data_IF_763056683346
#
_entry.id   IF_763056683346
#
_cell.length_a   1.000
_cell.length_b   1.000
_cell.length_c   1.000
_cell.angle_alpha   90.00
_cell.angle_beta   90.00
_cell.angle_gamma   90.00
#
_symmetry.space_group_name_H-M   'P 1'
#
loop_
_entity.id
_entity.type
_entity.pdbx_description
1 polymer ?
#
# COMPACT_ATOMS: atom_id res chain seq x y z
N UNK A 1 -3.96 8.98 13.92
CA UNK A 1 -4.92 7.78 13.98
C UNK A 1 -4.71 6.54 14.64
N UNK A 2 -5.58 5.43 15.08
CA UNK A 2 -5.68 4.79 15.85
C UNK A 2 -5.61 3.71 14.62
N UNK A 3 -4.91 2.37 15.50
CA UNK A 3 -4.55 1.15 14.93
C UNK A 3 -6.35 0.44 14.51
N UNK A 4 -6.79 0.47 15.07
CA UNK A 4 -8.10 0.21 14.56
C UNK A 4 -9.22 1.28 13.48
N UNK A 5 -8.09 2.38 13.13
CA UNK A 5 -9.10 2.89 12.21
C UNK A 5 -8.16 2.86 10.31
N UNK A 6 -6.98 2.58 10.69
CA UNK A 6 -5.94 1.92 9.78
C UNK A 6 -6.33 0.53 9.20
N UNK A 7 -6.91 -0.43 10.71
CA UNK A 7 -7.30 -1.43 9.77
C UNK A 7 -8.75 -1.81 9.44
N UNK A 8 -9.51 -0.90 9.53
CA UNK A 8 -10.97 -0.62 8.87
C UNK A 8 -10.73 -0.01 7.52
N UNK A 9 -9.54 1.00 7.24
CA UNK A 9 -9.25 1.11 5.86
C UNK A 9 -8.53 -0.22 5.00
N UNK A 10 -7.15 -0.96 6.01
CA UNK A 10 -6.70 -1.63 5.27
C UNK A 10 -7.05 -3.05 5.24
N UNK A 11 -8.13 -3.86 6.21
CA UNK A 11 -8.40 -5.00 5.52
C UNK A 11 -9.40 -5.48 4.87
N UNK A 12 -10.57 -4.57 4.37
CA UNK A 12 -11.17 -5.05 3.43
C UNK A 12 -10.55 -5.31 2.00
N UNK A 13 -9.68 -4.17 1.45
CA UNK A 13 -8.88 -4.66 0.00
C UNK A 13 -8.05 -5.84 0.48
N UNK A 14 -7.06 -6.36 1.31
CA UNK A 14 -6.75 -7.09 1.65
C UNK A 14 -7.55 -8.46 1.58
N UNK A 15 -8.73 -8.24 2.15
CA UNK A 15 -9.44 -9.65 2.01
C UNK A 15 -9.78 -9.46 0.69
N UNK A 16 -10.46 -8.65 0.09
CA UNK A 16 -10.33 -9.02 -1.69
C UNK A 16 -9.51 -9.59 -2.41
N UNK A 17 -8.27 -9.09 -1.97
CA UNK A 17 -7.40 -9.69 -2.52
C UNK A 17 -7.07 -11.10 -2.50
N UNK A 18 -7.30 -11.60 -1.50
CA UNK A 18 -7.05 -13.39 -0.96
C UNK A 18 -8.27 -13.43 -1.12
N UNK A 19 -9.76 -13.14 -1.56
CA UNK A 19 -11.08 -14.49 -2.03
C UNK A 19 -10.11 -13.82 -3.89
N UNK A 20 -9.75 -13.29 -4.35
CA UNK A 20 -9.26 -13.18 -5.66
C UNK A 20 -8.00 -14.53 -6.15
N UNK A 21 -7.17 -14.55 -5.17
CA UNK A 21 -6.82 -15.89 -5.13
C UNK A 21 -6.76 -16.28 -4.87
N UNK A 22 -7.84 -16.66 -4.44
CA UNK A 22 -8.95 -18.25 -3.98
C UNK A 22 -9.80 -18.78 -5.00
N UNK A 23 -10.31 -17.58 -6.05
CA UNK A 23 -11.04 -17.66 -6.95
C UNK A 23 -10.48 -18.40 -8.30
N UNK A 24 -9.24 -17.72 -8.46
CA UNK A 24 -8.55 -17.77 -10.21
C UNK A 24 -8.26 -19.16 -10.27
N UNK A 25 -8.18 -20.48 -9.54
CA UNK A 25 -7.29 -21.38 -10.07
C UNK A 25 -8.01 -22.33 -9.18
N UNK A 26 -7.48 -24.31 -9.52
CA UNK A 26 -8.31 -24.95 -9.60
C UNK A 26 -7.39 -25.71 -7.83
N UNK A 27 -5.98 -24.82 -7.68
CA UNK A 27 -5.25 -25.12 -6.53
C UNK A 27 -5.70 -23.98 -6.16
N UNK A 28 -5.80 -23.27 -4.82
CA UNK A 28 -5.34 -22.72 -4.13
C UNK A 28 -4.15 -21.75 -3.54
N UNK A 29 -3.92 -20.61 -4.20
CA UNK A 29 -2.63 -19.90 -4.10
C UNK A 29 -2.39 -19.19 -2.90
N UNK A 30 -1.62 -19.04 -2.18
CA UNK A 30 -1.47 -18.23 -1.21
C UNK A 30 -2.10 -16.86 -1.60
N UNK A 31 -1.84 -16.31 -0.29
CA UNK A 31 -2.20 -14.43 -0.69
C UNK A 31 -0.61 -13.89 -1.09
N UNK A 32 -0.04 -13.01 -1.97
CA UNK A 32 1.06 -12.47 -1.97
C UNK A 32 1.63 -11.88 -1.13
N UNK A 33 2.76 -11.42 -0.19
CA UNK A 33 3.24 -10.80 0.94
C UNK A 33 2.58 -9.16 0.31
N UNK A 34 2.01 -8.39 1.05
CA UNK A 34 1.53 -7.01 0.55
C UNK A 34 1.86 -6.20 1.42
N UNK A 35 2.06 -5.16 1.10
CA UNK A 35 2.54 -4.10 1.78
C UNK A 35 1.28 -2.86 1.46
N UNK A 36 0.78 -2.24 2.52
CA UNK A 36 -0.32 -1.13 1.73
C UNK A 36 0.44 0.58 2.78
N UNK A 37 0.48 1.41 1.63
CA UNK A 37 0.48 2.55 2.34
C UNK A 37 -0.94 3.58 2.61
N UNK A 38 -1.32 4.02 3.95
CA UNK A 38 -2.09 4.76 4.50
C UNK A 38 -1.99 6.53 4.59
N UNK A 39 -2.39 7.07 4.02
CA UNK A 39 -2.27 8.50 4.20
C UNK A 39 -3.47 9.09 3.56
N UNK A 40 -3.92 10.38 4.56
CA UNK A 40 -5.00 11.10 5.05
C UNK A 40 -6.30 10.31 4.84
N UNK A 41 -6.10 9.42 6.01
CA UNK A 41 -7.63 7.98 6.47
C UNK A 41 -8.28 7.40 5.08
N UNK A 42 -6.80 7.01 4.29
CA UNK A 42 -7.38 6.60 3.09
C UNK A 42 -6.12 5.69 2.75
N UNK A 43 -6.17 4.18 2.60
CA UNK A 43 -5.47 3.36 1.76
C UNK A 43 -5.05 4.37 0.26
N UNK A 44 -3.70 4.07 0.59
CA UNK A 44 -3.06 5.03 -0.81
C UNK A 44 -2.46 4.21 -2.14
N UNK A 45 -1.44 3.60 -1.90
CA UNK A 45 -1.15 2.27 -2.44
C UNK A 45 -0.80 0.98 -1.83
N UNK A 46 -0.72 -0.06 -2.60
CA UNK A 46 -0.30 -1.53 -2.42
C UNK A 46 0.72 -1.84 -3.35
N UNK A 47 1.74 -2.77 -3.03
CA UNK A 47 2.60 -3.29 -3.30
C UNK A 47 3.10 -4.36 -3.00
N UNK A 48 2.42 -5.81 -3.97
CA UNK A 48 2.40 -7.05 -3.76
C UNK A 48 3.18 -7.64 -4.19
N UNK A 49 4.10 -8.71 -3.61
CA UNK A 49 5.12 -9.86 -4.68
C UNK A 49 5.04 -11.35 -4.01
N UNK A 50 6.02 -11.69 -4.40
CA UNK A 50 5.76 -13.23 -4.11
C UNK A 50 6.69 -14.11 -3.15
N UNK A 51 7.21 -13.00 -2.47
CA UNK A 51 8.44 -13.10 -2.08
C UNK A 51 8.71 -11.94 -0.73
N UNK A 52 7.81 -12.55 0.48
CA UNK A 52 8.13 -11.05 1.61
C UNK A 52 9.55 -10.21 1.79
N UNK A 53 10.46 -10.69 1.07
CA UNK A 53 11.49 -9.69 1.20
C UNK A 53 11.51 -8.83 0.54
N UNK A 54 11.23 -8.70 -1.03
CA UNK A 54 10.94 -8.36 -2.10
C UNK A 54 9.99 -7.65 -1.75
N UNK A 55 8.81 -7.27 -1.35
CA UNK A 55 7.73 -6.47 -0.57
C UNK A 55 8.31 -5.71 0.39
N UNK A 56 8.89 -6.14 1.29
CA UNK A 56 9.09 -5.43 2.18
C UNK A 56 10.48 -4.35 1.71
N UNK A 57 11.46 -4.90 0.75
CA UNK A 57 12.24 -3.89 -0.25
C UNK A 57 11.78 -2.44 -0.92
N UNK A 58 9.98 -2.55 -0.98
CA UNK A 58 9.20 -1.46 -1.16
C UNK A 58 8.67 -0.37 -0.04
N UNK A 59 9.10 -0.56 1.23
CA UNK A 59 8.55 0.11 2.05
C UNK A 59 9.22 1.32 2.18
N UNK A 60 10.88 1.53 2.19
CA UNK A 60 12.00 2.77 1.79
C UNK A 60 11.54 3.84 1.13
N UNK A 61 11.06 3.07 -0.35
CA UNK A 61 10.55 3.69 -1.23
C UNK A 61 9.25 4.40 -1.26
N UNK A 62 8.38 3.68 -0.38
CA UNK A 62 7.09 3.89 -0.31
C UNK A 62 7.02 5.13 0.53
N UNK A 63 7.66 4.95 1.90
CA UNK A 63 7.93 6.13 2.51
C UNK A 63 8.36 7.06 2.40
N UNK A 64 9.46 7.15 1.68
CA UNK A 64 10.04 8.22 0.61
C UNK A 64 9.20 9.13 0.33
N UNK A 65 8.62 8.54 -0.72
CA UNK A 65 7.94 8.74 -1.92
C UNK A 65 6.46 9.44 -1.90
N UNK A 66 6.08 8.45 -1.13
CA UNK A 66 4.44 8.40 -0.90
C UNK A 66 4.15 9.38 0.68
N UNK A 67 5.02 9.13 1.19
CA UNK A 67 4.88 10.32 2.71
C UNK A 67 3.77 9.64 3.44
N UNK A 68 3.62 8.50 3.71
CA UNK A 68 2.77 7.74 4.53
C UNK A 68 2.83 8.05 5.83
N UNK A 69 1.36 7.75 6.60
CA UNK A 69 0.99 8.14 8.07
C UNK A 69 1.25 6.80 8.36
N UNK A 70 0.94 5.49 7.87
CA UNK A 70 1.10 3.93 8.01
C UNK A 70 1.31 3.21 6.99
N UNK A 71 2.60 2.01 7.42
CA UNK A 71 2.84 1.23 6.42
C UNK A 71 1.91 0.06 7.01
N UNK A 72 1.30 -0.97 6.45
CA UNK A 72 1.02 -2.00 6.93
C UNK A 72 1.63 -3.22 5.62
N UNK A 73 2.22 -4.25 6.50
CA UNK A 73 2.30 -5.30 5.62
C UNK A 73 1.92 -6.65 5.91
N UNK A 74 0.88 -7.24 5.26
CA UNK A 74 -0.45 -8.41 4.64
C UNK A 74 0.28 -9.36 4.44
N UNK A 75 0.21 -10.36 5.48
CA UNK A 75 0.69 -12.08 4.84
C UNK A 75 0.07 -13.00 5.19
N UNK A 76 -0.68 -13.59 4.46
CA UNK A 76 -1.11 -15.25 5.13
C UNK A 76 -0.01 -16.07 5.67
N UNK A 77 -0.68 -16.70 7.21
CA UNK A 77 -0.18 -17.11 7.88
C UNK A 77 -0.36 -18.45 8.70
N UNK A 78 0.15 -19.49 9.10
CA UNK A 78 -0.77 -20.43 9.99
C UNK A 78 -0.81 -20.08 11.15
N UNK A 79 -1.83 -19.96 12.21
CA UNK A 79 -2.03 -19.83 13.86
C UNK A 79 -2.69 -20.73 14.45
N UNK A 80 -1.82 -21.86 15.06
CA UNK A 80 -2.37 -22.65 15.96
C UNK A 80 -3.16 -23.97 14.78
N UNK A 81 -2.26 -24.19 13.53
CA UNK A 81 -2.99 -24.95 12.29
C UNK A 81 -4.20 -24.38 11.64
N UNK A 82 -4.51 -23.43 12.02
CA UNK A 82 -5.52 -22.44 11.30
C UNK A 82 -4.66 -21.23 10.48
N UNK A 83 -5.22 -21.10 9.03
CA UNK A 83 -4.99 -20.22 8.02
C UNK A 83 -5.47 -18.88 8.33
N UNK A 84 -4.87 -17.83 8.60
CA UNK A 84 -4.90 -16.52 9.19
C UNK A 84 -3.86 -15.35 8.44
N UNK A 85 -4.87 -14.17 8.05
CA UNK A 85 -4.04 -13.38 7.80
C UNK A 85 -3.40 -12.15 8.81
N UNK A 86 -2.36 -11.79 8.72
CA UNK A 86 -1.63 -10.86 9.71
C UNK A 86 -1.08 -9.98 9.12
N UNK A 87 -1.29 -8.96 10.22
CA UNK A 87 -0.90 -7.96 9.78
C UNK A 87 0.32 -6.88 10.49
N UNK A 88 1.94 -6.71 10.49
CA UNK A 88 2.27 -5.43 10.78
C UNK A 88 2.17 -4.37 10.53
N UNK A 89 1.64 -3.77 11.53
CA UNK A 89 0.70 -2.15 11.26
C UNK A 89 2.12 -1.30 12.39
N UNK A 90 2.41 -0.39 11.35
CA UNK A 90 3.40 0.56 12.09
C UNK A 90 3.10 2.14 10.96
N UNK A 91 2.89 2.70 12.14
CA UNK A 91 2.36 4.25 12.18
C UNK A 91 3.96 5.27 12.15
N UNK A 92 3.81 6.36 11.84
CA UNK A 92 4.86 7.21 11.51
C UNK A 92 5.35 7.82 12.56
N UNK A 93 4.29 7.66 13.50
CA UNK A 93 4.72 8.36 15.03
C UNK A 93 5.15 7.01 15.91
N UNK A 94 5.95 5.93 15.44
CA UNK A 94 6.21 4.65 15.51
C UNK A 94 5.31 4.09 16.90
N UNK A 95 4.46 3.92 16.45
CA UNK A 95 3.27 3.07 17.08
C UNK A 95 2.82 1.76 16.24
N UNK A 96 3.25 0.98 16.73
CA UNK A 96 3.58 -0.49 16.20
C UNK A 96 2.71 -1.43 17.19
N UNK A 97 2.39 -1.98 15.82
CA UNK A 97 0.50 -3.95 15.75
C UNK A 97 0.86 -4.32 15.35
N UNK A 98 0.96 -5.62 15.72
CA UNK A 98 0.55 -6.92 15.10
C UNK A 98 -1.20 -7.34 15.20
N UNK A 99 -1.46 -7.01 13.87
CA UNK A 99 -2.96 -8.00 14.09
C UNK A 99 -2.92 -9.47 13.27
N UNK A 100 -3.94 -9.78 14.19
CA UNK A 100 -4.49 -11.02 13.41
C UNK A 100 -6.22 -11.21 12.66
N UNK A 101 -6.17 -11.68 11.52
CA UNK A 101 -7.42 -12.16 11.22
C UNK A 101 -7.53 -14.08 10.74
N UNK A 102 -8.47 -14.49 11.55
CA UNK A 102 -8.77 -15.54 11.00
C UNK A 102 -9.00 -16.31 9.84
N UNK A 103 -9.34 -16.62 9.15
CA UNK A 103 -9.19 -16.97 7.85
C UNK A 103 -10.48 -18.44 7.80
N UNK A 104 -11.52 -18.28 7.31
CA UNK A 104 -12.56 -19.39 7.71
C UNK A 104 -13.08 -19.86 5.98
N UNK A 105 -12.25 -21.28 5.86
CA UNK A 105 -12.55 -21.61 4.19
C UNK A 105 -14.08 -22.53 4.48
N UNK A 106 -15.28 -22.60 3.92
CA UNK A 106 -16.34 -23.20 3.57
C UNK A 106 -16.57 -23.82 2.23
N UNK A 107 -15.68 -24.45 1.54
CA UNK A 107 -15.71 -24.89 0.04
C UNK A 107 -15.09 -23.75 -0.91
N UNK A 108 -16.22 -22.97 -1.93
CA UNK A 108 -15.75 -22.04 -2.06
C UNK A 108 -15.86 -20.85 -1.77
N UNK A 109 -16.23 -20.58 -0.56
CA UNK A 109 -16.31 -19.23 0.20
C UNK A 109 -15.63 -19.01 1.20
N UNK A 110 -14.95 -17.66 0.93
CA UNK A 110 -13.47 -17.47 1.89
C UNK A 110 -14.31 -16.70 3.23
N UNK A 111 -14.40 -16.82 4.57
CA UNK A 111 -15.13 -15.50 5.34
C UNK A 111 -13.67 -14.90 5.98
N UNK A 112 -13.90 -14.09 7.20
CA UNK A 112 -12.58 -13.75 7.73
C UNK A 112 -13.38 -13.30 9.00
N UNK A 113 -12.94 -13.91 10.12
CA UNK A 113 -13.31 -12.57 11.70
C UNK A 113 -12.91 -11.22 11.26
N UNK A 114 -13.35 -10.65 13.11
CA UNK A 114 -12.67 -9.31 12.60
C UNK A 114 -11.28 -9.06 13.28
N UNK A 115 -10.57 -8.49 12.40
CA UNK A 115 -8.96 -7.89 12.84
C UNK A 115 -9.01 -7.68 14.50
N UNK A 116 -8.43 -8.69 15.22
CA UNK A 116 -7.98 -8.63 16.47
C UNK A 116 -6.62 -8.38 17.09
N UNK A 117 -6.52 -8.11 18.34
CA UNK A 117 -4.87 -7.55 18.52
C UNK A 117 -4.53 -9.13 18.32
N UNK A 118 -2.71 -8.96 18.06
CA UNK A 118 -2.11 -10.47 17.87
C UNK A 118 -1.53 -10.47 19.25
N UNK A 119 -0.56 -9.50 19.93
CA UNK A 119 -0.17 -9.57 21.07
C UNK A 119 1.35 -8.49 20.70
N UNK A 120 2.38 -9.26 21.39
CA UNK A 120 3.73 -8.81 21.21
C UNK A 120 4.17 -9.74 20.28
N UNK A 121 4.24 -8.88 19.06
CA UNK A 121 5.48 -9.44 17.59
C UNK A 121 6.54 -10.00 18.19
N UNK A 122 6.43 -11.31 18.15
CA UNK A 122 8.00 -12.39 17.87
C UNK A 122 8.70 -12.58 16.42
N UNK A 123 9.64 -13.07 16.76
CA UNK A 123 10.60 -13.77 15.45
C UNK A 123 10.00 -12.86 14.36
N UNK A 124 10.36 -13.60 12.88
CA UNK A 124 10.16 -12.55 11.71
C UNK A 124 9.37 -11.52 12.14
N UNK A 125 7.53 -11.12 12.95
CA UNK A 125 6.95 -10.22 12.93
C UNK A 125 7.68 -9.05 13.84
N UNK A 126 8.56 -9.22 14.06
CA UNK A 126 9.47 -8.19 15.15
C UNK A 126 10.26 -7.63 14.19
N UNK A 127 10.89 -8.33 13.59
CA UNK A 127 11.78 -8.26 12.31
C UNK A 127 11.39 -7.13 11.20
N UNK A 128 9.59 -7.86 10.53
CA UNK A 128 9.14 -6.89 9.98
C UNK A 128 8.67 -5.49 10.62
N UNK A 129 8.41 -5.15 11.56
CA UNK A 129 7.80 -4.22 12.34
C UNK A 129 9.27 -3.23 12.22
N UNK A 130 10.43 -3.74 12.82
CA UNK A 130 11.57 -2.93 13.04
C UNK A 130 11.85 -2.24 11.17
N UNK A 131 11.96 -2.81 10.31
CA UNK A 131 11.76 -2.39 9.11
C UNK A 131 11.37 -1.78 8.58
N UNK A 132 9.47 -1.55 9.04
CA UNK A 132 8.93 -0.52 8.99
C UNK A 132 8.82 0.34 9.56
N UNK A 133 9.28 0.43 10.81
CA UNK A 133 10.44 1.74 11.54
C UNK A 133 11.12 2.73 10.88
N UNK A 134 12.05 1.50 10.38
CA UNK A 134 13.72 2.32 10.21
C UNK A 134 13.37 3.17 8.68
N UNK A 135 12.23 2.75 8.20
CA UNK A 135 11.39 2.97 6.51
C UNK A 135 10.48 4.39 6.89
N UNK A 136 9.64 4.33 7.62
CA UNK A 136 9.08 5.40 8.17
C UNK A 136 9.88 6.72 9.02
N UNK A 137 11.20 6.11 9.20
CA UNK A 137 12.32 7.25 10.38
C UNK A 137 12.70 7.81 8.83
N UNK A 138 12.40 7.80 7.76
CA UNK A 138 13.15 8.43 6.69
C UNK A 138 12.38 9.62 6.04
N UNK A 139 13.42 10.43 5.32
CA UNK A 139 13.04 11.94 5.30
C UNK A 139 12.01 11.61 3.89
N UNK A 140 10.72 12.22 3.86
CA UNK A 140 9.45 12.44 2.92
C UNK A 140 10.48 13.34 2.10
N UNK A 141 9.74 12.78 0.34
CA UNK A 141 10.20 14.22 -0.62
C UNK A 141 9.80 15.15 -0.31
N UNK A 142 10.28 16.41 -0.21
CA UNK A 142 9.42 17.90 -0.60
C UNK A 142 8.89 18.30 -1.57
N UNK A 143 7.66 18.61 -1.37
CA UNK A 143 7.04 18.31 -2.99
C UNK A 143 6.91 20.16 -3.10
N UNK A 144 7.12 20.81 -2.09
CA UNK A 144 7.75 22.48 -2.68
C UNK A 144 8.55 22.41 -3.61
N UNK A 145 9.49 21.92 -3.65
CA UNK A 145 10.97 22.07 -4.74
C UNK A 145 10.75 20.53 -6.03
N UNK A 146 9.37 20.27 -6.29
CA UNK A 146 9.05 20.04 -7.47
C UNK A 146 8.75 20.70 -8.51
N UNK A 147 9.89 20.61 -9.94
CA UNK A 147 9.41 21.58 -10.52
C UNK A 147 8.60 21.43 -11.68
N UNK A 148 8.04 22.49 -12.80
CA UNK A 148 7.12 22.82 -13.63
C UNK A 148 8.02 21.87 -15.07
N UNK A 149 7.53 20.88 -16.01
CA UNK A 149 8.01 20.53 -16.71
C UNK A 149 8.04 21.63 -18.37
N UNK A 150 6.34 22.45 -17.81
CA UNK A 150 6.24 23.41 -19.06
C UNK A 150 6.89 24.71 -19.04
N UNK A 151 8.52 24.50 -19.27
CA UNK A 151 9.33 25.93 -18.69
C UNK A 151 9.62 26.50 -20.61
N UNK A 152 8.18 26.89 -20.94
CA UNK A 152 8.03 27.97 -22.21
C UNK A 152 7.93 29.73 -21.61
N UNK A 153 7.91 29.86 -20.26
CA UNK A 153 7.37 31.44 -19.79
C UNK A 153 8.48 32.04 -19.69
N UNK A 154 8.18 33.06 -19.91
CA UNK A 154 9.13 34.39 -19.21
C UNK A 154 9.65 34.72 -17.79
N UNK A 155 10.73 35.46 -17.88
CA UNK A 155 10.69 35.60 -16.15
C UNK A 155 9.50 36.30 -15.38
N UNK A 156 9.14 35.68 -14.12
CA UNK A 156 8.43 36.14 -13.37
C UNK A 156 7.50 34.61 -13.31
N UNK A 157 7.28 33.45 -13.50
CA UNK A 157 6.05 32.86 -13.22
C UNK A 157 7.00 31.56 -12.14
N UNK A 158 5.80 30.95 -11.90
CA UNK A 158 6.52 30.36 -10.14
C UNK A 158 6.91 28.51 -11.02
N UNK A 159 8.14 28.45 -10.56
CA UNK A 159 9.33 27.52 -11.23
C UNK A 159 8.69 26.07 -10.60
N UNK A 160 7.74 26.52 -9.96
CA UNK A 160 7.45 25.06 -8.86
C UNK A 160 6.01 24.33 -9.31
N UNK A 161 5.35 23.33 -9.19
CA UNK A 161 3.72 23.14 -8.79
C UNK A 161 3.33 23.36 -7.79
N UNK A 162 2.34 23.77 -7.58
CA UNK A 162 1.17 23.57 -6.22
C UNK A 162 1.84 22.62 -5.36
N UNK A 163 1.98 22.06 -4.35
CA UNK A 163 2.47 21.37 -3.35
C UNK A 163 1.38 20.02 -3.69
N UNK A 164 -0.27 20.53 -3.61
CA UNK A 164 -0.84 19.05 -4.02
C UNK A 164 -1.08 18.56 -5.57
N UNK A 165 -0.47 19.29 -6.24
CA UNK A 165 0.21 18.65 -7.73
C UNK A 165 1.36 18.14 -8.11
N UNK A 166 2.29 18.75 -6.96
CA UNK A 166 3.63 18.40 -6.82
C UNK A 166 3.93 16.92 -6.14
N UNK A 167 2.39 16.84 -5.21
CA UNK A 167 2.91 15.45 -4.36
C UNK A 167 1.79 14.24 -5.87
N UNK A 168 0.85 14.51 -6.23
CA UNK A 168 0.89 13.71 -7.09
C UNK A 168 1.75 12.97 -8.10
N UNK A 169 2.60 14.17 -8.58
CA UNK A 169 3.66 13.87 -9.30
C UNK A 169 4.97 13.15 -8.86
N UNK A 170 5.10 13.36 -7.54
CA UNK A 170 5.76 12.48 -6.77
C UNK A 170 5.36 11.07 -6.44
N UNK A 171 4.44 10.96 -6.27
CA UNK A 171 3.72 9.71 -5.83
C UNK A 171 3.23 8.74 -7.10
N UNK A 172 3.33 9.58 -8.27
CA UNK A 172 3.20 8.76 -10.01
C UNK A 172 4.48 8.30 -9.69
N UNK A 173 5.53 9.69 -9.83
CA UNK A 173 6.95 8.86 -10.21
C UNK A 173 7.25 7.65 -8.84
N UNK A 174 7.08 7.29 -7.76
CA UNK A 174 7.47 6.51 -6.88
C UNK A 174 6.55 5.05 -7.27
N UNK A 175 5.43 5.37 -7.88
CA UNK A 175 5.13 4.33 -8.15
C UNK A 175 5.03 3.73 -9.82
N UNK A 176 5.57 4.86 -10.61
CA UNK A 176 6.22 4.07 -11.47
C UNK A 176 7.59 3.46 -11.29
N UNK A 177 8.46 3.81 -10.25
CA UNK A 177 9.86 2.95 -10.03
C UNK A 177 9.34 1.77 -9.53
N UNK A 178 8.25 1.68 -8.53
CA UNK A 178 8.18 0.46 -7.88
C UNK A 178 7.19 -0.62 -9.00
N UNK A 179 6.40 0.11 -9.90
CA UNK A 179 6.03 -0.82 -11.09
C UNK A 179 7.24 -1.52 -11.74
N UNK A 180 8.08 -1.01 -12.23
CA UNK A 180 8.97 -1.13 -12.80
C UNK A 180 10.00 -2.18 -12.32
N UNK A 181 10.29 -2.21 -11.13
CA UNK A 181 10.93 -2.66 -10.26
C UNK A 181 10.45 -4.33 -10.06
N UNK A 182 9.05 -4.27 -9.77
CA UNK A 182 8.46 -5.31 -9.25
C UNK A 182 7.83 -6.34 -10.14
N UNK A 183 7.44 -5.54 -11.95
CA UNK A 183 6.74 -6.63 -12.87
C UNK A 183 8.09 -7.35 -12.85
N UNK A 184 9.00 -7.03 -13.13
CA UNK A 184 9.96 -8.36 -13.61
C UNK A 184 10.43 -9.67 -12.93
N UNK A 185 9.84 -9.55 -11.18
CA UNK A 185 9.79 -10.84 -10.35
C UNK A 185 8.05 -11.34 -10.39
N UNK A 186 7.00 -10.91 -11.49
CA UNK A 186 5.57 -11.30 -11.38
C UNK A 186 4.93 -10.62 -10.08
N UNK A 187 5.30 -9.44 -9.60
CA UNK A 187 4.31 -8.56 -8.73
C UNK A 187 3.73 -7.54 -9.55
N UNK A 188 3.12 -7.02 -8.09
CA UNK A 188 1.66 -5.87 -8.35
C UNK A 188 2.34 -4.95 -7.61
N UNK A 189 1.87 -3.65 -8.44
CA UNK A 189 1.62 -1.86 -7.52
C UNK A 189 0.54 -1.77 -8.30
N UNK A 190 -0.17 -1.26 -7.09
CA UNK A 190 -1.42 -0.68 -7.21
C UNK A 190 -1.39 1.01 -6.74
N UNK A 191 -2.29 1.47 -7.52
CA UNK A 191 -2.64 2.95 -6.67
C UNK A 191 -3.89 3.81 -7.10
N UNK A 192 -4.20 4.08 -5.82
CA UNK A 192 -5.73 4.23 -5.39
C UNK A 192 -5.26 6.24 -5.23
N UNK A 193 -6.20 6.99 -6.54
CA UNK A 193 -6.00 8.15 -6.85
C UNK A 193 -6.88 8.92 -5.76
N UNK A 194 -7.05 9.71 -5.15
CA UNK A 194 -7.87 10.99 -4.30
C UNK A 194 -8.84 11.52 -5.35
N UNK A 195 -8.95 11.46 -6.32
CA UNK A 195 -10.42 11.79 -7.09
C UNK A 195 -9.91 11.48 -8.69
N UNK A 196 -10.90 11.23 -9.60
CA UNK A 196 -10.63 11.52 -10.78
C UNK A 196 -9.59 12.26 -11.39
N UNK A 197 -9.63 13.79 -11.07
CA UNK A 197 -8.60 14.24 -12.05
C UNK A 197 -7.07 14.32 -10.95
N UNK A 198 -6.63 14.08 -9.79
CA UNK A 198 -5.69 13.34 -9.19
C UNK A 198 -4.94 12.01 -10.45
N UNK A 199 -6.30 11.35 -10.62
CA UNK A 199 -5.97 9.95 -11.34
C UNK A 199 -5.33 10.47 -12.76
N UNK A 200 -6.18 11.50 -13.46
CA UNK A 200 -5.61 12.10 -14.51
C UNK A 200 -4.40 12.76 -14.34
N UNK A 201 -4.32 13.58 -13.28
CA UNK A 201 -2.83 14.26 -13.56
C UNK A 201 -1.62 13.10 -13.14
N UNK A 202 -1.94 11.88 -12.55
CA UNK A 202 -0.72 10.89 -12.28
C UNK A 202 -0.34 9.90 -13.30
N UNK A 203 -1.11 10.10 -14.34
CA UNK A 203 -1.41 9.25 -15.61
C UNK A 203 -0.58 10.69 -16.45
N UNK A 204 -0.90 11.58 -16.06
CA UNK A 204 0.21 12.82 -17.33
C UNK A 204 1.83 12.62 -16.50
N UNK A 205 1.68 12.55 -15.31
CA UNK A 205 2.95 12.31 -14.26
C UNK A 205 3.65 11.28 -14.75
N UNK A 206 2.96 10.49 -15.68
CA UNK A 206 3.78 8.75 -15.86
C UNK A 206 3.52 8.07 -15.42
N UNK A 207 2.70 7.84 -14.10
CA UNK A 207 2.14 6.55 -13.64
C UNK A 207 1.32 5.60 -14.58
N UNK A 208 1.93 4.34 -14.57
CA UNK A 208 1.64 2.88 -15.73
C UNK A 208 -0.13 2.82 -15.40
N UNK A 209 -1.06 3.00 -16.04
CA UNK A 209 -2.19 2.66 -16.54
C UNK A 209 -2.68 1.72 -15.73
N UNK A 210 -1.67 0.67 -15.68
CA UNK A 210 -1.89 -0.86 -15.04
C UNK A 210 -1.68 -0.70 -13.88
N UNK A 211 -1.34 0.77 -12.74
CA UNK A 211 -1.16 0.80 -11.70
C UNK A 211 -2.36 1.26 -11.11
N UNK A 212 -2.88 1.83 -11.86
CA UNK A 212 -4.42 2.69 -11.41
C UNK A 212 -5.55 2.31 -11.19
N UNK A 213 -6.08 1.96 -10.07
CA UNK A 213 -7.06 1.33 -9.97
C UNK A 213 -8.15 3.01 -9.96
N UNK A 214 -9.16 2.30 -10.93
CA UNK A 214 -10.22 2.85 -11.04
C UNK A 214 -11.11 3.41 -9.76
N UNK A 215 -11.79 4.15 -9.56
CA UNK A 215 -12.95 4.27 -8.46
C UNK A 215 -13.66 3.93 -8.57
N UNK A 216 -14.32 3.00 -7.47
CA UNK A 216 -15.34 1.76 -7.21
C UNK A 216 -16.67 2.89 -8.08
N UNK A 217 -17.27 2.01 -8.93
CA UNK A 217 -18.70 2.61 -8.82
C UNK A 217 -19.02 3.11 -8.21
N UNK A 218 -20.24 4.27 -7.66
CA UNK A 218 -21.24 4.46 -6.22
C UNK A 218 -22.14 3.55 -6.48
N UNK A 219 -22.14 2.54 -5.30
CA UNK A 219 -23.36 1.91 -5.04
C UNK A 219 -24.24 2.03 -5.16
N UNK A 220 -24.87 1.41 -6.28
CA UNK A 220 -26.29 1.74 -6.87
C UNK A 220 -27.36 1.31 -5.66
N UNK A 221 -27.86 3.10 -4.74
CA UNK A 221 -29.12 2.99 -4.06
C UNK A 221 -29.85 2.95 -4.69
#
# INVERSE_FOLDING_TARGET
MLIADIMALVAPPVTDLLRRSRSVTQDPQPMFPTIVAVRNDRVLATVSTLRVEATMSAATTMAVGLDPQALVVATEARLDDRPALTYAVMTRERRARWVVQEIHEDGPEVRFSVPVDGGEPRGQAAGTLRVLAEALGQRPVDVSTVARQDRSGTFGEDTFLPPEQGRVVVDAGTMSTLHERVAEIGGQVLYLARSPEAGRLALEAGLPRACLLAPAPPAAS
#
